data_IF_509077232932
#
_entry.id   IF_509077232932
#
_cell.length_a   1.000
_cell.length_b   1.000
_cell.length_c   1.000
_cell.angle_alpha   90.00
_cell.angle_beta   90.00
_cell.angle_gamma   90.00
#
_symmetry.space_group_name_H-M   'P 1'
#
loop_
_entity.id
_entity.type
_entity.pdbx_description
1 polymer ?
#
# COMPACT_ATOMS: atom_id res chain seq x y z
N UNK A 1 -23.02 -3.29 12.69
CA UNK A 1 -22.74 -3.51 14.06
C UNK A 1 -23.54 -4.63 14.86
N UNK A 2 -22.65 -4.96 15.42
CA UNK A 2 -23.22 -5.78 16.67
C UNK A 2 -23.63 -5.61 17.78
N UNK A 3 -25.08 -5.55 18.54
CA UNK A 3 -24.92 -4.89 19.64
C UNK A 3 -24.39 -6.11 20.62
N UNK A 4 -23.85 -5.10 21.79
CA UNK A 4 -22.69 -5.52 23.03
C UNK A 4 -23.79 -6.81 23.27
N UNK A 5 -25.09 -6.72 23.68
CA UNK A 5 -25.26 -8.12 24.29
C UNK A 5 -25.72 -9.40 23.43
N UNK A 6 -25.24 -9.38 21.97
CA UNK A 6 -25.12 -10.33 20.78
C UNK A 6 -23.59 -11.09 20.45
N UNK A 7 -22.21 -9.99 20.93
CA UNK A 7 -21.45 -10.63 20.78
C UNK A 7 -21.25 -11.94 21.30
N UNK A 8 -21.49 -12.55 22.45
CA UNK A 8 -20.88 -13.76 22.34
C UNK A 8 -21.50 -14.88 21.60
N UNK A 9 -22.64 -14.75 21.12
CA UNK A 9 -23.47 -15.43 20.17
C UNK A 9 -22.44 -15.59 19.02
N UNK A 10 -22.13 -13.99 18.34
CA UNK A 10 -21.68 -13.81 17.17
C UNK A 10 -20.01 -14.50 17.56
N UNK A 11 -19.31 -14.18 18.55
CA UNK A 11 -17.89 -14.63 18.37
C UNK A 11 -17.79 -16.54 17.93
N UNK A 12 -19.23 -17.54 18.26
CA UNK A 12 -19.06 -18.58 17.96
C UNK A 12 -18.61 -19.12 16.25
N UNK A 13 -19.79 -17.77 15.59
CA UNK A 13 -20.12 -18.24 14.11
C UNK A 13 -19.04 -16.67 13.71
N UNK A 14 -18.26 -16.34 14.14
CA UNK A 14 -17.46 -15.02 13.21
C UNK A 14 -16.69 -15.46 12.52
N UNK A 15 -16.86 -14.90 10.54
CA UNK A 15 -15.74 -15.51 10.25
C UNK A 15 -14.44 -14.82 9.98
N UNK A 16 -14.46 -13.87 10.84
CA UNK A 16 -13.23 -12.77 10.62
C UNK A 16 -12.95 -13.47 11.91
N UNK A 17 -13.23 -13.85 12.99
CA UNK A 17 -12.38 -14.22 14.23
C UNK A 17 -11.93 -15.82 13.67
N UNK A 18 -12.60 -16.45 13.27
CA UNK A 18 -11.77 -18.42 12.94
C UNK A 18 -11.33 -17.68 11.55
N UNK A 19 -11.15 -17.10 10.53
CA UNK A 19 -10.30 -16.41 9.44
C UNK A 19 -8.79 -15.73 10.49
N UNK A 20 -9.05 -15.03 11.85
CA UNK A 20 -7.90 -14.59 12.29
C UNK A 20 -7.30 -15.88 13.51
N UNK A 21 -7.99 -16.68 14.06
CA UNK A 21 -7.66 -17.89 14.54
C UNK A 21 -6.44 -19.19 13.43
N UNK A 22 -7.23 -19.13 12.30
CA UNK A 22 -6.17 -20.11 11.23
C UNK A 22 -4.80 -19.22 11.09
N UNK A 23 -5.38 -17.96 10.72
CA UNK A 23 -3.74 -17.36 10.65
C UNK A 23 -2.86 -17.21 11.75
N UNK A 24 -3.13 -17.66 13.08
CA UNK A 24 -2.61 -17.76 14.07
C UNK A 24 -2.07 -18.71 14.26
N UNK A 25 -2.23 -20.28 13.51
CA UNK A 25 -1.64 -21.69 13.69
C UNK A 25 -0.70 -22.02 12.34
N UNK A 26 -0.63 -20.77 11.52
CA UNK A 26 0.29 -20.87 10.73
C UNK A 26 1.78 -20.78 10.80
N UNK A 27 2.53 -21.69 10.51
CA UNK A 27 4.07 -21.86 11.00
C UNK A 27 5.01 -20.51 11.27
N UNK A 28 4.67 -18.99 9.86
CA UNK A 28 5.33 -18.36 10.24
C UNK A 28 4.55 -17.08 10.91
N UNK A 29 3.74 -17.10 11.36
CA UNK A 29 2.59 -16.44 12.15
C UNK A 29 3.43 -15.80 13.30
N UNK A 30 3.49 -14.37 13.43
CA UNK A 30 4.10 -13.83 14.76
C UNK A 30 3.39 -12.52 14.67
N UNK A 31 2.20 -12.84 15.91
CA UNK A 31 1.59 -11.53 16.15
C UNK A 31 2.47 -10.35 16.38
N UNK A 32 2.10 -9.07 15.10
CA UNK A 32 3.04 -8.03 15.65
C UNK A 32 4.19 -7.95 14.53
N UNK A 33 4.50 -8.80 13.68
CA UNK A 33 5.85 -8.79 13.13
C UNK A 33 5.92 -7.65 12.18
N UNK A 34 4.91 -7.18 11.95
CA UNK A 34 4.39 -5.75 11.12
C UNK A 34 3.45 -4.81 11.88
N UNK A 35 3.72 -4.87 13.18
CA UNK A 35 3.16 -3.80 13.44
C UNK A 35 3.84 -2.91 13.68
N UNK A 36 4.30 -1.83 13.04
CA UNK A 36 4.16 -0.38 13.84
C UNK A 36 3.22 -0.08 14.30
N UNK A 37 3.52 0.91 15.29
CA UNK A 37 2.44 1.21 16.27
C UNK A 37 1.32 2.15 15.98
N UNK A 38 1.03 2.31 14.59
CA UNK A 38 -0.38 2.89 14.16
C UNK A 38 -1.69 2.10 14.12
N UNK A 39 -1.37 0.95 15.42
CA UNK A 39 -3.26 0.78 15.97
C UNK A 39 -3.99 0.97 16.12
N UNK A 40 -3.54 2.04 16.89
CA UNK A 40 -4.38 2.95 17.66
C UNK A 40 -5.22 3.95 17.08
N UNK A 41 -4.71 4.94 16.04
CA UNK A 41 -5.59 5.92 15.62
C UNK A 41 -6.99 5.57 15.32
N UNK A 42 -7.04 3.91 14.85
CA UNK A 42 -8.65 3.65 14.54
C UNK A 42 -10.07 3.22 15.90
N UNK A 43 -8.99 3.12 16.99
CA UNK A 43 -9.58 2.52 17.92
C UNK A 43 -10.11 3.58 19.31
N UNK A 44 -9.25 4.28 19.42
CA UNK A 44 -9.89 5.38 19.88
C UNK A 44 -10.94 6.56 19.30
N UNK A 45 -11.96 5.70 19.17
CA UNK A 45 -12.87 6.63 18.98
C UNK A 45 -13.46 6.67 20.70
N UNK A 46 -13.20 7.60 21.43
CA UNK A 46 -13.97 8.17 22.77
C UNK A 46 -13.79 6.74 23.98
N UNK A 47 -12.68 6.32 24.16
CA UNK A 47 -12.39 6.03 25.69
C UNK A 47 -12.12 6.69 26.53
N UNK A 48 -12.66 7.76 27.48
CA UNK A 48 -12.69 8.25 28.59
C UNK A 48 -12.71 7.14 29.42
N UNK A 49 -11.54 6.75 29.72
CA UNK A 49 -11.21 6.26 31.49
C UNK A 49 -10.13 5.19 31.56
N UNK A 50 -8.89 6.27 32.59
CA UNK A 50 -7.54 5.46 33.06
C UNK A 50 -7.66 4.27 33.66
N UNK A 51 -7.64 3.30 33.44
CA UNK A 51 -7.23 1.80 34.41
C UNK A 51 -5.41 1.96 34.35
N UNK A 52 -4.90 1.13 35.73
CA UNK A 52 -3.92 1.22 36.12
C UNK A 52 -3.40 0.53 34.88
N UNK A 53 -1.94 0.90 34.34
CA UNK A 53 -0.35 0.27 33.52
C UNK A 53 0.01 -0.72 34.71
N UNK A 54 -0.44 -2.15 33.39
CA UNK A 54 0.80 -3.45 33.85
C UNK A 54 1.95 -3.41 33.12
N UNK A 55 3.44 -3.34 33.63
CA UNK A 55 4.41 -2.74 33.22
C UNK A 55 4.52 -3.41 31.27
N UNK A 56 4.83 -2.40 30.78
CA UNK A 56 5.09 -2.81 29.35
C UNK A 56 4.97 -1.33 28.31
N UNK A 57 3.99 -0.69 28.85
CA UNK A 57 3.97 0.57 27.63
C UNK A 57 5.04 1.36 27.57
N UNK A 58 5.59 0.98 26.13
CA UNK A 58 5.63 1.93 25.05
C UNK A 58 4.99 3.09 24.72
N UNK A 59 4.94 4.33 25.71
CA UNK A 59 3.74 5.16 25.28
C UNK A 59 3.43 5.19 23.53
N UNK A 60 2.17 5.23 23.79
CA UNK A 60 1.55 5.29 22.83
C UNK A 60 1.67 6.80 22.09
N UNK A 61 2.41 6.82 21.26
CA UNK A 61 2.76 8.02 20.48
C UNK A 61 1.66 8.49 19.41
N UNK A 62 0.77 9.12 19.63
CA UNK A 62 -0.32 9.84 18.25
C UNK A 62 0.27 10.42 17.61
N UNK A 63 -0.94 10.59 16.66
CA UNK A 63 -0.47 11.40 15.70
C UNK A 63 -0.41 13.05 15.91
N UNK A 64 -1.19 13.19 17.02
CA UNK A 64 -1.37 14.63 17.75
C UNK A 64 -0.10 14.96 18.59
N UNK A 65 0.00 13.90 18.86
CA UNK A 65 1.83 14.27 19.42
C UNK A 65 2.63 14.40 19.21
N UNK A 66 2.71 13.94 18.02
CA UNK A 66 3.87 14.11 16.89
C UNK A 66 3.92 15.66 16.39
N UNK A 67 2.59 15.91 16.07
CA UNK A 67 2.46 16.90 15.35
C UNK A 67 2.32 18.66 17.04
N UNK A 68 2.16 17.66 18.13
CA UNK A 68 2.07 19.02 18.92
C UNK A 68 3.87 18.83 19.95
N UNK A 69 3.90 18.09 19.50
CA UNK A 69 5.69 18.04 19.46
C UNK A 69 6.89 19.28 18.80
N UNK A 70 6.35 19.28 17.35
CA UNK A 70 7.21 20.17 16.75
C UNK A 70 6.52 21.66 16.94
N UNK A 71 5.28 21.43 17.14
CA UNK A 71 4.35 22.92 17.31
C UNK A 71 4.93 23.57 18.53
N UNK A 72 5.44 23.18 19.71
CA UNK A 72 6.15 23.22 20.50
C UNK A 72 7.48 23.86 20.50
N UNK A 73 8.15 23.41 19.51
CA UNK A 73 9.38 23.62 18.91
C UNK A 73 10.05 25.12 19.01
N UNK A 74 10.89 25.63 19.73
CA UNK A 74 11.27 27.10 19.53
C UNK A 74 11.83 27.33 17.89
N UNK A 75 11.94 28.35 17.26
CA UNK A 75 12.34 28.74 16.16
C UNK A 75 13.69 27.82 16.08
N UNK A 76 14.73 28.36 16.87
CA UNK A 76 15.60 27.99 17.06
C UNK A 76 16.16 25.86 16.87
N UNK A 77 14.95 25.33 17.87
CA UNK A 77 15.13 23.78 17.74
C UNK A 77 14.72 23.08 16.46
N UNK A 78 13.53 24.35 15.67
CA UNK A 78 13.12 23.82 14.56
C UNK A 78 14.17 23.47 13.59
N UNK A 79 14.97 24.74 13.34
CA UNK A 79 16.27 24.92 12.70
C UNK A 79 17.11 23.71 12.71
N UNK A 80 17.17 23.39 14.11
CA UNK A 80 18.11 22.44 14.15
C UNK A 80 17.97 20.90 13.93
N UNK A 81 16.34 20.75 14.14
CA UNK A 81 15.94 19.78 14.09
C UNK A 81 15.95 19.44 12.19
N UNK A 82 15.85 21.15 11.23
CA UNK A 82 16.07 20.69 10.24
C UNK A 82 17.34 20.22 9.71
N UNK A 83 18.94 21.19 10.49
CA UNK A 83 19.84 20.83 10.28
C UNK A 83 20.35 19.35 10.19
N UNK A 84 19.79 18.77 10.96
CA UNK A 84 19.80 17.40 11.75
C UNK A 84 19.54 16.17 10.62
N UNK A 85 18.52 16.71 9.66
CA UNK A 85 17.79 15.92 9.14
C UNK A 85 18.38 16.48 7.20
N UNK A 86 19.05 16.85 6.99
CA UNK A 86 19.96 17.73 5.89
C UNK A 86 20.92 16.94 6.23
N UNK A 87 22.01 16.32 7.93
CA UNK A 87 23.18 16.15 7.95
C UNK A 87 22.73 14.67 7.19
N UNK A 88 21.80 14.34 7.88
CA UNK A 88 21.88 12.72 7.65
C UNK A 88 21.31 12.17 6.49
N UNK A 89 20.15 12.78 5.44
CA UNK A 89 20.39 12.95 4.29
C UNK A 89 21.55 13.05 3.41
N UNK A 90 22.50 13.94 4.03
CA UNK A 90 23.52 14.32 2.69
C UNK A 90 25.05 13.16 3.02
N UNK A 91 24.97 12.68 4.42
CA UNK A 91 25.57 11.31 4.54
C UNK A 91 25.08 10.04 4.46
N UNK A 92 23.54 10.16 3.78
CA UNK A 92 23.39 8.27 3.55
C UNK A 92 22.64 8.54 2.76
N UNK A 93 22.03 9.47 1.60
CA UNK A 93 21.53 9.31 0.60
C UNK A 93 22.90 10.14 -0.83
N UNK A 94 23.98 10.21 -0.66
CA UNK A 94 24.35 11.07 -1.69
C UNK A 94 24.36 10.64 -2.69
N UNK A 95 23.61 9.31 -3.08
CA UNK A 95 24.03 8.62 -4.55
C UNK A 95 22.51 8.07 -4.68
N UNK A 96 21.82 8.69 -4.19
CA UNK A 96 19.96 8.65 -5.03
C UNK A 96 19.88 9.44 -6.07
N UNK A 97 20.21 9.20 -6.87
CA UNK A 97 19.56 9.90 -8.21
C UNK A 97 18.52 9.94 -7.84
N UNK A 98 17.75 11.10 -8.01
CA UNK A 98 16.39 11.65 -9.14
C UNK A 98 15.85 11.43 -10.11
N UNK A 99 14.78 10.52 -10.08
CA UNK A 99 14.67 9.61 -11.98
C UNK A 99 13.44 9.86 -12.21
N UNK A 100 12.88 10.80 -13.13
CA UNK A 100 11.33 10.70 -13.56
C UNK A 100 11.03 10.57 -15.03
N UNK A 101 10.80 8.53 -15.27
CA UNK A 101 10.09 8.18 -16.17
C UNK A 101 8.75 8.27 -17.26
N UNK A 102 8.41 8.57 -17.93
CA UNK A 102 7.18 8.45 -18.27
C UNK A 102 7.04 7.75 -19.62
N UNK A 103 6.87 6.81 -19.36
CA UNK A 103 6.96 5.44 -20.52
C UNK A 103 5.73 5.69 -21.23
N UNK A 104 5.77 5.31 -22.46
CA UNK A 104 4.87 5.34 -23.63
C UNK A 104 3.84 4.57 -23.57
N UNK A 105 3.75 3.45 -23.05
CA UNK A 105 2.79 2.41 -22.58
C UNK A 105 1.98 2.74 -21.68
N UNK A 106 2.29 4.07 -20.80
CA UNK A 106 1.25 4.76 -19.73
C UNK A 106 0.10 5.68 -20.55
N UNK A 107 0.70 6.25 -21.62
CA UNK A 107 0.04 7.37 -22.45
C UNK A 107 -1.65 7.43 -22.27
N UNK A 108 -2.23 6.32 -22.25
CA UNK A 108 -3.62 6.18 -21.69
C UNK A 108 -3.99 7.07 -20.28
N UNK A 109 -3.09 6.56 -19.15
CA UNK A 109 -3.40 7.23 -17.83
C UNK A 109 -2.57 9.09 -18.03
N UNK A 110 -1.67 8.94 -18.72
CA UNK A 110 -1.44 10.39 -18.54
C UNK A 110 -2.15 11.20 -19.47
N UNK A 111 -2.79 11.05 -20.42
CA UNK A 111 -3.55 11.61 -21.27
C UNK A 111 -5.62 11.47 -20.68
N UNK A 112 -5.49 10.92 -19.46
CA UNK A 112 -6.74 10.90 -18.77
C UNK A 112 -7.62 10.64 -19.72
N UNK A 113 -7.54 9.30 -20.13
CA UNK A 113 -8.18 8.29 -20.99
C UNK A 113 -8.55 6.83 -20.32
N UNK A 114 -8.43 7.24 -19.61
CA UNK A 114 -9.16 5.87 -18.80
C UNK A 114 -10.33 6.05 -18.51
N UNK A 115 -10.83 4.89 -17.59
CA UNK A 115 -12.49 4.99 -17.00
C UNK A 115 -12.65 6.06 -16.01
N UNK A 116 -13.57 7.40 -16.41
CA UNK A 116 -13.79 7.93 -15.60
C UNK A 116 -14.35 7.81 -14.10
N UNK A 117 -15.03 6.19 -13.97
CA UNK A 117 -15.13 5.76 -12.44
C UNK A 117 -14.01 5.53 -12.24
N UNK A 118 -13.03 5.34 -12.09
CA UNK A 118 -11.26 5.12 -11.62
C UNK A 118 -11.03 6.61 -10.94
N UNK A 119 -11.12 6.65 -9.98
CA UNK A 119 -10.63 7.96 -8.75
C UNK A 119 -9.18 8.08 -10.17
N UNK A 120 -9.08 9.82 -10.30
CA UNK A 120 -8.06 9.86 -10.59
C UNK A 120 -7.48 11.90 -9.79
N UNK A 121 -6.51 11.14 -9.28
CA UNK A 121 -5.40 12.43 -9.36
C UNK A 121 -4.38 12.62 -9.83
N UNK A 122 -3.64 13.85 -10.68
CA UNK A 122 -2.98 14.16 -11.27
C UNK A 122 -1.56 13.50 -10.45
N UNK A 123 -0.93 13.45 -9.33
CA UNK A 123 0.07 13.87 -8.83
C UNK A 123 0.06 12.22 -8.28
N UNK A 124 -0.74 11.65 -8.23
CA UNK A 124 -0.81 10.27 -7.92
C UNK A 124 -0.52 9.56 -9.01
N UNK A 125 -0.93 10.19 -10.44
CA UNK A 125 -0.65 8.92 -11.34
C UNK A 125 0.37 9.12 -12.16
N UNK A 126 1.31 10.61 -11.99
CA UNK A 126 2.21 10.99 -11.76
C UNK A 126 3.48 10.43 -11.21
N UNK A 127 3.04 9.78 -9.85
CA UNK A 127 3.72 9.37 -9.09
C UNK A 127 3.92 7.56 -10.02
N UNK A 128 2.66 6.95 -9.92
CA UNK A 128 2.49 6.20 -10.53
C UNK A 128 3.51 5.40 -11.76
N UNK A 129 2.95 6.59 -12.55
CA UNK A 129 3.66 6.14 -14.10
C UNK A 129 5.50 6.28 -13.74
N UNK A 130 5.66 6.87 -13.22
CA UNK A 130 7.07 7.26 -12.78
C UNK A 130 7.82 6.32 -12.25
N UNK A 131 7.19 5.22 -11.00
CA UNK A 131 7.54 4.10 -10.83
C UNK A 131 7.87 2.98 -11.87
N UNK A 132 6.76 2.99 -12.78
CA UNK A 132 6.55 2.20 -13.74
C UNK A 132 7.76 2.30 -14.61
N UNK A 133 7.59 3.04 -15.56
CA UNK A 133 8.98 3.61 -16.29
C UNK A 133 10.09 3.33 -15.68
N UNK A 134 10.59 3.66 -14.62
CA UNK A 134 11.55 3.44 -13.97
C UNK A 134 11.91 1.94 -13.91
N UNK A 135 11.12 0.85 -13.71
CA UNK A 135 10.91 -0.39 -13.92
C UNK A 135 10.83 -1.21 -14.78
N UNK A 136 10.79 -0.26 -16.43
CA UNK A 136 10.65 -0.46 -17.90
C UNK A 136 12.16 -0.25 -17.58
N UNK A 137 13.04 1.00 -17.13
CA UNK A 137 13.96 1.43 -17.54
C UNK A 137 15.22 -0.02 -17.24
N UNK A 138 15.13 -0.15 -16.06
CA UNK A 138 15.87 -1.33 -15.48
C UNK A 138 15.40 -2.26 -15.75
N UNK A 139 14.84 -2.59 -16.59
CA UNK A 139 14.33 -4.20 -17.86
C UNK A 139 13.35 -5.34 -16.78
N UNK A 140 12.66 -4.66 -15.48
CA UNK A 140 11.88 -5.23 -14.63
C UNK A 140 10.76 -5.82 -15.26
N UNK A 141 9.85 -4.33 -16.15
CA UNK A 141 8.51 -3.93 -16.97
C UNK A 141 9.50 -4.63 -18.36
N UNK A 142 8.77 -5.14 -19.47
CA UNK A 142 8.83 -5.20 -20.39
C UNK A 142 8.02 -4.12 -21.46
N UNK A 143 8.30 -3.53 -22.04
CA UNK A 143 7.04 -2.31 -23.16
C UNK A 143 6.41 -3.16 -23.78
N UNK A 144 5.37 -3.30 -23.65
CA UNK A 144 4.24 -4.02 -24.70
C UNK A 144 4.50 -3.14 -26.17
N UNK A 145 4.40 -2.25 -26.56
CA UNK A 145 4.42 -1.00 -27.88
C UNK A 145 5.35 -1.60 -28.71
N UNK A 146 6.65 -2.18 -27.88
CA UNK A 146 8.21 -2.47 -28.41
C UNK A 146 8.19 -4.16 -29.23
N UNK A 147 6.93 -5.00 -28.78
CA UNK A 147 7.38 -6.34 -29.08
C UNK A 147 6.33 -6.28 -31.02
N UNK A 148 7.62 -7.42 -31.28
CA UNK A 148 7.35 -7.49 -32.59
C UNK A 148 6.05 -8.38 -32.29
N UNK A 149 4.65 -8.46 -33.63
CA UNK A 149 3.63 -9.11 -32.91
C UNK A 149 3.89 -10.93 -33.33
N UNK A 150 5.14 -11.41 -33.90
CA UNK A 150 4.85 -12.70 -33.67
C UNK A 150 5.64 -13.01 -31.85
N UNK A 151 6.40 -12.66 -31.15
CA UNK A 151 6.49 -12.39 -30.05
C UNK A 151 5.39 -11.93 -29.07
N UNK A 152 4.98 -11.58 -29.34
CA UNK A 152 3.60 -10.87 -28.85
C UNK A 152 2.72 -12.31 -28.38
N UNK A 153 2.45 -13.47 -29.01
CA UNK A 153 1.38 -14.48 -28.40
C UNK A 153 2.51 -15.45 -27.61
N UNK A 154 3.67 -15.53 -27.82
CA UNK A 154 4.25 -16.26 -26.74
C UNK A 154 4.75 -15.75 -25.06
N UNK A 155 5.36 -14.29 -25.72
CA UNK A 155 4.97 -13.47 -24.56
C UNK A 155 3.70 -13.10 -23.48
N UNK A 156 2.64 -12.96 -24.28
CA UNK A 156 1.47 -13.02 -23.42
C UNK A 156 0.67 -13.93 -22.98
N UNK A 157 1.64 -15.33 -22.70
CA UNK A 157 1.70 -16.92 -21.92
C UNK A 157 2.62 -16.79 -20.87
N UNK A 158 3.65 -16.02 -21.17
CA UNK A 158 4.80 -15.61 -19.93
C UNK A 158 5.03 -14.66 -19.09
N UNK A 159 3.78 -13.55 -19.72
CA UNK A 159 4.02 -12.27 -18.66
C UNK A 159 4.07 -12.62 -17.15
N UNK A 160 4.88 -11.90 -16.28
CA UNK A 160 5.20 -12.37 -14.81
C UNK A 160 4.15 -12.03 -14.39
N UNK A 161 3.82 -13.29 -13.28
CA UNK A 161 3.05 -12.52 -12.01
C UNK A 161 3.80 -11.86 -10.94
N UNK A 162 2.70 -10.73 -10.48
CA UNK A 162 3.32 -9.51 -9.97
C UNK A 162 2.84 -9.76 -8.43
N UNK A 163 3.99 -9.55 -7.39
CA UNK A 163 3.08 -9.39 -6.20
C UNK A 163 3.57 -7.99 -5.58
N UNK A 164 2.10 -7.30 -5.12
CA UNK A 164 2.75 -6.02 -4.49
C UNK A 164 2.58 -5.46 -3.15
N UNK A 165 3.29 -5.68 -2.47
CA UNK A 165 3.54 -5.12 -1.19
C UNK A 165 2.84 -3.79 -0.58
N UNK A 166 2.14 -3.81 0.65
CA UNK A 166 1.39 -2.44 0.79
C UNK A 166 0.83 -1.94 -0.57
N UNK A 167 0.01 -2.91 -1.09
CA UNK A 167 -0.72 -2.54 -1.91
C UNK A 167 -1.81 -1.63 -2.27
N UNK A 168 -2.41 -1.59 -0.82
CA UNK A 168 -3.28 -0.48 -0.19
C UNK A 168 -4.84 -0.67 -1.44
N UNK A 169 -4.75 0.55 -1.68
CA UNK A 169 -6.50 0.61 -2.46
C UNK A 169 -5.92 -0.27 -4.52
N UNK A 170 -4.61 -0.50 -4.07
CA UNK A 170 -4.67 -1.01 -5.73
C UNK A 170 -4.44 -0.16 -7.12
N UNK A 171 -3.99 1.30 -6.79
CA UNK A 171 -4.47 1.99 -8.13
C UNK A 171 -2.52 1.71 -8.72
N UNK A 172 -1.46 1.49 -8.06
CA UNK A 172 -0.20 1.02 -8.92
C UNK A 172 -0.44 -0.21 -9.92
N UNK A 173 -1.20 -1.15 -9.07
CA UNK A 173 -1.83 -2.04 -9.63
C UNK A 173 -2.68 -1.74 -11.14
N UNK A 174 -3.59 -0.83 -11.29
CA UNK A 174 -4.30 -0.63 -12.47
C UNK A 174 -4.08 -0.42 -13.09
N UNK A 175 -2.72 0.41 -12.90
CA UNK A 175 -1.63 1.50 -13.56
C UNK A 175 -0.95 0.30 -14.45
N UNK A 176 -0.70 -0.71 -13.78
CA UNK A 176 0.12 -1.94 -14.29
C UNK A 176 -0.41 -2.37 -15.14
N UNK A 177 -1.35 -3.01 -14.66
CA UNK A 177 -2.80 -3.79 -15.58
C UNK A 177 -2.10 -2.86 -16.90
N UNK A 178 -3.08 -1.39 -16.84
CA UNK A 178 -3.73 -0.99 -18.09
C UNK A 178 -2.97 -0.88 -18.84
N UNK A 179 -1.61 -0.61 -18.58
CA UNK A 179 -0.08 -0.47 -19.51
C UNK A 179 0.44 -1.54 -19.92
N UNK A 180 0.61 -2.71 -18.86
CA UNK A 180 1.66 -3.62 -19.24
C UNK A 180 1.03 -4.93 -19.75
N UNK A 181 -0.54 -4.92 -19.40
CA UNK A 181 -1.49 -5.74 -19.14
C UNK A 181 -0.88 -7.05 -18.64
N UNK A 182 -0.06 -6.87 -17.29
CA UNK A 182 -0.11 -8.16 -16.43
C UNK A 182 -1.24 -8.51 -16.02
N UNK A 183 -1.66 -9.87 -15.85
CA UNK A 183 -2.48 -10.97 -16.41
C UNK A 183 -2.64 -11.71 -14.40
N UNK A 184 -1.63 -11.86 -13.73
CA UNK A 184 -1.60 -12.25 -12.69
C UNK A 184 -1.23 -11.59 -11.46
N UNK A 185 -1.78 -11.18 -10.96
CA UNK A 185 -1.52 -10.16 -9.62
C UNK A 185 -2.00 -10.98 -8.01
N UNK A 186 -0.82 -10.75 -7.27
CA UNK A 186 -1.17 -10.74 -5.77
C UNK A 186 -0.97 -9.83 -4.82
N UNK A 187 -1.86 -9.69 -4.39
CA UNK A 187 -2.05 -7.95 -3.62
C UNK A 187 -1.69 -8.27 -1.59
N UNK A 188 -0.76 -7.79 -1.17
CA UNK A 188 -0.35 -7.96 0.02
C UNK A 188 -0.41 -6.41 0.83
N UNK A 189 -1.46 -6.98 1.71
CA UNK A 189 -1.81 -5.18 2.72
C UNK A 189 -2.27 -6.15 4.06
N UNK A 190 -1.89 -5.49 5.18
CA UNK A 190 -2.05 -5.50 6.53
C UNK A 190 -3.67 -4.88 6.38
N UNK A 191 -4.06 -3.93 5.84
CA UNK A 191 -5.41 -3.32 6.36
C UNK A 191 -6.39 -3.81 5.20
N UNK A 192 -7.67 -3.80 5.44
CA UNK A 192 -8.53 -4.04 4.22
C UNK A 192 -9.13 -2.78 3.98
N UNK A 193 -8.29 -2.00 2.67
CA UNK A 193 -8.98 -0.58 2.37
C UNK A 193 -9.75 -1.22 1.15
N UNK A 194 -11.10 -0.37 1.41
CA UNK A 194 -12.12 -1.07 0.59
C UNK A 194 -12.01 -0.30 -0.47
N UNK A 195 -11.18 -1.37 -1.81
CA UNK A 195 -12.21 -1.68 -3.00
C UNK A 195 -12.02 -0.72 -4.25
N UNK A 196 -11.33 0.53 -4.00
CA UNK A 196 -11.89 1.12 -5.33
C UNK A 196 -11.34 0.43 -6.81
N UNK A 197 -9.94 0.33 -6.61
CA UNK A 197 -9.22 -0.19 -7.57
C UNK A 197 -9.55 -1.56 -8.02
N UNK A 198 -9.89 -2.39 -6.86
CA UNK A 198 -9.99 -3.81 -6.78
C UNK A 198 -11.54 -3.99 -7.77
N UNK A 199 -12.39 -3.34 -7.23
CA UNK A 199 -13.37 -3.19 -8.23
C UNK A 199 -13.31 -3.74 -10.10
N UNK A 200 -12.90 -2.44 -10.55
CA UNK A 200 -12.09 -2.18 -12.03
C UNK A 200 -11.69 -2.99 -12.41
N UNK A 201 -9.84 -3.55 -11.15
CA UNK A 201 -9.72 -4.79 -11.63
C UNK A 201 -10.38 -6.33 -12.17
N UNK A 202 -11.18 -6.56 -11.30
CA UNK A 202 -12.04 -7.56 -11.04
C UNK A 202 -12.77 -7.95 -12.29
N UNK A 203 -13.15 -6.93 -12.75
CA UNK A 203 -14.09 -6.90 -14.05
C UNK A 203 -13.51 -6.90 -15.14
N UNK A 204 -12.07 -7.07 -15.13
CA UNK A 204 -11.08 -7.98 -16.45
C UNK A 204 -11.10 -9.37 -16.25
N UNK A 205 -11.99 -9.91 -16.85
CA UNK A 205 -11.59 -10.98 -17.57
C UNK A 205 -10.64 -12.07 -17.64
N UNK A 206 -9.87 -11.15 -17.75
CA UNK A 206 -8.07 -12.01 -17.82
C UNK A 206 -7.21 -11.54 -17.02
N UNK A 207 -7.85 -10.98 -15.99
CA UNK A 207 -6.97 -10.85 -14.74
C UNK A 207 -7.47 -11.72 -13.63
N UNK A 208 -6.42 -12.27 -13.25
CA UNK A 208 -6.50 -13.21 -11.95
C UNK A 208 -6.02 -12.09 -10.90
N UNK A 209 -6.24 -12.10 -9.64
CA UNK A 209 -6.32 -11.23 -8.86
C UNK A 209 -6.60 -11.48 -7.39
N UNK A 210 -5.67 -12.20 -6.79
CA UNK A 210 -5.41 -12.60 -5.51
C UNK A 210 -5.12 -11.36 -4.19
N UNK A 211 -5.99 -11.66 -3.05
CA UNK A 211 -5.36 -10.10 -2.21
C UNK A 211 -5.19 -11.07 -0.78
N UNK A 212 -3.98 -11.42 -0.36
CA UNK A 212 -3.34 -11.51 0.68
C UNK A 212 -3.28 -10.54 2.16
N UNK A 213 -3.97 -11.10 2.90
CA UNK A 213 -3.67 -10.21 4.26
C UNK A 213 -2.60 -10.86 4.86
N UNK A 214 -2.31 -10.06 5.36
CA UNK A 214 -0.86 -10.28 6.65
C UNK A 214 -1.08 -9.64 7.51
N UNK A 215 -0.74 -9.80 9.08
CA UNK A 215 -0.70 -9.08 10.54
C UNK A 215 0.54 -8.43 10.48
#
# INVERSE_FOLDING_TARGET
SILGENVEAHIKVCPFLKQAQALMLQPFYKKGINSGSEEVDSVLGSVEEVGPLVNGSEDIITSEMKRNAVYKMSVFEFYELIRKIEAVYMSTCSDIRESFKEPEACGIWMNREVDRKIPFQEKHVVQQVSILGNLEEFGVLENPTKMDSVASSEYANKRPAVVEFGAGRGYLTQTLADCYGIKKILLVERKSYKLKADRSLRQKESLILERLRID
#
